data_IF_621877141876
#
_entry.id   IF_621877141876
#
_cell.length_a   1.000
_cell.length_b   1.000
_cell.length_c   1.000
_cell.angle_alpha   90.00
_cell.angle_beta   90.00
_cell.angle_gamma   90.00
#
_symmetry.space_group_name_H-M   'P 1'
#
loop_
_entity.id
_entity.type
_entity.pdbx_description
1 polymer ?
#
# COMPACT_ATOMS: atom_id res chain seq x y z
N UNK A 1 -34.13 14.68 43.37
CA UNK A 1 -33.47 15.81 44.01
C UNK A 1 -32.71 16.10 43.29
N UNK A 2 -32.46 17.68 43.46
CA UNK A 2 -31.40 18.83 42.80
C UNK A 2 -29.90 18.63 43.08
N UNK A 3 -28.98 18.34 42.48
CA UNK A 3 -27.85 18.39 42.88
C UNK A 3 -27.33 19.32 41.03
N UNK A 4 -27.25 20.69 41.67
CA UNK A 4 -26.74 21.69 40.57
C UNK A 4 -24.62 21.64 40.66
N UNK A 5 -24.51 21.67 39.56
CA UNK A 5 -23.34 21.70 38.93
C UNK A 5 -22.99 23.19 38.18
N UNK A 6 -22.34 24.10 38.78
CA UNK A 6 -21.63 25.39 38.43
C UNK A 6 -20.62 24.92 37.62
N UNK A 7 -20.29 25.36 36.55
CA UNK A 7 -18.43 25.18 36.60
C UNK A 7 -18.08 26.45 35.49
N UNK A 8 -17.76 27.25 35.91
CA UNK A 8 -17.27 28.74 35.96
C UNK A 8 -16.49 28.55 34.00
N UNK A 9 -16.70 29.92 33.51
CA UNK A 9 -15.83 30.38 32.33
C UNK A 9 -14.41 30.92 33.15
N UNK A 10 -13.16 30.34 32.41
CA UNK A 10 -12.41 31.57 32.07
C UNK A 10 -11.85 31.53 30.46
N UNK A 11 -12.15 33.15 29.90
CA UNK A 11 -11.96 33.61 28.43
C UNK A 11 -10.04 34.16 29.22
N UNK A 12 -9.31 33.29 27.96
CA UNK A 12 -8.03 34.24 27.76
C UNK A 12 -7.98 34.27 26.14
N UNK A 13 -8.92 36.52 25.69
CA UNK A 13 -8.26 36.85 24.70
C UNK A 13 -6.83 37.32 25.12
N UNK A 14 -6.21 37.15 23.57
CA UNK A 14 -5.20 37.58 23.33
C UNK A 14 -5.02 38.02 21.79
N UNK A 15 -5.51 39.42 21.50
CA UNK A 15 -5.74 39.94 20.60
C UNK A 15 -4.37 40.89 19.85
N UNK A 16 -3.36 40.78 19.03
CA UNK A 16 -2.85 41.93 18.93
C UNK A 16 -2.04 41.65 17.03
N UNK A 17 -2.51 42.41 16.11
CA UNK A 17 -2.46 43.24 15.44
C UNK A 17 -1.13 43.18 15.11
N UNK A 18 -1.36 42.45 13.45
CA UNK A 18 -0.08 42.95 12.47
C UNK A 18 -0.42 42.88 10.94
N UNK A 19 -1.01 44.59 10.64
CA UNK A 19 -1.44 44.52 9.45
C UNK A 19 -0.73 44.61 8.13
N UNK A 20 -0.94 44.00 6.97
CA UNK A 20 -0.81 44.20 5.69
C UNK A 20 0.14 44.68 4.92
N UNK A 21 1.11 44.04 4.60
CA UNK A 21 1.09 44.68 2.30
C UNK A 21 2.12 43.69 1.73
N UNK A 22 1.06 42.74 0.84
CA UNK A 22 1.31 42.03 -0.08
C UNK A 22 2.75 42.34 -0.77
N UNK A 23 3.76 41.02 -1.40
CA UNK A 23 4.23 41.12 -2.26
C UNK A 23 4.65 40.00 -2.77
N UNK A 24 4.00 39.61 -4.25
CA UNK A 24 3.65 38.47 -4.92
C UNK A 24 5.12 37.71 -5.10
N UNK A 25 4.83 36.63 -5.34
CA UNK A 25 5.66 34.94 -5.29
C UNK A 25 6.59 35.04 -6.36
N UNK A 26 7.87 34.27 -6.57
CA UNK A 26 7.63 33.20 -7.42
C UNK A 26 8.27 32.23 -6.65
N UNK A 27 7.28 30.81 -7.28
CA UNK A 27 7.66 29.74 -6.87
C UNK A 27 8.73 29.09 -6.80
N UNK A 28 9.01 28.33 -5.74
CA UNK A 28 10.21 27.68 -5.29
C UNK A 28 9.97 26.58 -4.14
N UNK A 29 8.87 26.46 -3.99
CA UNK A 29 9.14 25.18 -3.07
C UNK A 29 9.65 23.95 -2.74
N UNK A 30 10.39 23.37 -2.34
CA UNK A 30 11.51 22.55 -2.78
C UNK A 30 11.05 20.95 -3.31
N UNK A 31 11.54 20.86 -4.61
CA UNK A 31 11.33 19.61 -4.93
C UNK A 31 11.44 18.53 -3.86
N UNK A 32 9.98 17.40 -3.73
CA UNK A 32 10.21 16.52 -2.71
C UNK A 32 11.12 15.55 -3.94
N UNK A 33 12.39 15.71 -3.72
CA UNK A 33 12.85 14.67 -3.93
C UNK A 33 12.46 13.45 -3.49
N UNK A 34 12.23 12.61 -4.15
CA UNK A 34 11.62 11.21 -4.18
C UNK A 34 12.57 10.31 -3.16
N UNK A 35 12.72 10.64 -2.19
CA UNK A 35 13.60 9.59 -1.24
C UNK A 35 14.07 8.41 -2.15
N UNK A 36 14.84 8.09 -2.85
CA UNK A 36 15.32 6.94 -3.23
C UNK A 36 14.90 5.77 -2.37
N UNK A 37 13.82 5.14 -2.25
CA UNK A 37 14.19 3.99 -1.27
C UNK A 37 14.96 3.23 -0.51
N UNK A 38 16.15 3.34 0.07
CA UNK A 38 17.26 2.07 0.55
C UNK A 38 16.99 1.06 0.04
N UNK A 39 17.27 -0.02 -0.80
CA UNK A 39 16.65 -1.31 -0.78
C UNK A 39 17.94 -2.08 0.22
N UNK A 40 17.68 -3.00 1.30
CA UNK A 40 18.59 -3.28 1.92
C UNK A 40 19.72 -4.34 0.96
N UNK A 41 20.99 -4.41 1.17
CA UNK A 41 21.76 -5.32 0.66
C UNK A 41 21.17 -7.25 0.27
N UNK A 42 21.03 -7.47 -1.00
CA UNK A 42 20.85 -8.65 -1.24
C UNK A 42 19.36 -9.11 -1.24
N UNK A 43 18.12 -7.85 -0.77
CA UNK A 43 17.44 -8.16 -1.00
C UNK A 43 16.55 -8.25 -2.96
N UNK A 44 17.11 -7.39 -3.43
CA UNK A 44 17.43 -7.39 -5.00
C UNK A 44 17.32 -8.69 -5.59
N UNK A 45 18.40 -9.21 -4.89
CA UNK A 45 19.12 -10.71 -5.73
C UNK A 45 17.96 -11.66 -4.98
N UNK A 46 17.90 -11.92 -3.83
CA UNK A 46 16.45 -12.32 -3.30
C UNK A 46 15.16 -12.60 -4.09
N UNK A 47 14.59 -10.98 -4.28
CA UNK A 47 13.59 -10.80 -5.22
C UNK A 47 13.52 -10.93 -6.90
N UNK A 48 15.20 -10.94 -7.58
CA UNK A 48 14.99 -11.75 -8.89
C UNK A 48 15.38 -13.10 -9.24
N UNK A 49 15.74 -13.87 -7.80
CA UNK A 49 15.60 -14.96 -7.67
C UNK A 49 14.25 -16.11 -7.78
N UNK A 50 14.06 -15.48 -6.56
CA UNK A 50 12.58 -16.11 -5.60
C UNK A 50 11.19 -15.76 -7.12
N UNK A 51 11.05 -14.80 -7.26
CA UNK A 51 9.72 -14.38 -8.45
C UNK A 51 9.96 -12.79 -9.34
N UNK A 52 11.20 -13.24 -10.18
CA UNK A 52 10.95 -12.47 -11.13
C UNK A 52 9.45 -11.92 -11.82
N UNK A 53 9.68 -11.10 -12.56
CA UNK A 53 8.70 -10.43 -12.96
C UNK A 53 6.80 -9.63 -12.16
N UNK A 54 7.14 -10.68 -10.97
CA UNK A 54 5.93 -11.00 -10.15
C UNK A 54 5.78 -9.37 -9.18
N UNK A 55 6.91 -8.69 -8.26
CA UNK A 55 7.69 -7.43 -7.49
C UNK A 55 8.70 -7.48 -7.53
N UNK A 56 8.88 -5.99 -7.66
CA UNK A 56 9.95 -5.14 -7.55
C UNK A 56 10.62 -5.40 -6.07
N UNK A 57 12.15 -4.74 -5.80
CA UNK A 57 12.44 -4.84 -4.68
C UNK A 57 12.30 -3.82 -3.93
N UNK A 58 11.72 -2.38 -4.92
CA UNK A 58 11.46 -0.94 -3.97
C UNK A 58 10.89 -1.51 -3.05
N UNK A 59 8.88 -1.62 -3.50
CA UNK A 59 8.08 -1.69 -2.52
C UNK A 59 8.65 -2.99 -1.44
N UNK A 60 8.77 -4.01 -1.62
CA UNK A 60 9.25 -4.82 -0.75
C UNK A 60 10.19 -4.44 0.40
N UNK A 61 11.15 -3.53 0.11
CA UNK A 61 11.61 -2.85 1.53
C UNK A 61 11.04 -2.10 2.02
N UNK A 62 10.29 -1.31 1.59
CA UNK A 62 9.26 -0.44 1.95
C UNK A 62 8.82 -1.33 2.82
N UNK A 63 8.14 -1.82 2.89
CA UNK A 63 6.81 -3.12 3.89
C UNK A 63 7.57 -3.94 4.98
N UNK A 64 8.67 -4.48 4.10
CA UNK A 64 9.40 -5.08 4.95
C UNK A 64 10.79 -4.28 6.49
N UNK A 65 10.58 -2.92 6.27
CA UNK A 65 10.94 -1.75 7.00
C UNK A 65 11.98 -2.26 8.05
N UNK A 66 12.76 -2.41 8.78
CA UNK A 66 12.60 -2.88 10.21
C UNK A 66 12.55 -4.35 10.39
N UNK A 67 12.39 -5.45 9.71
CA UNK A 67 12.61 -6.84 9.52
C UNK A 67 13.97 -7.07 9.01
N UNK A 68 14.27 -7.97 8.96
CA UNK A 68 15.24 -8.96 8.31
C UNK A 68 14.41 -10.01 7.41
N UNK A 69 14.25 -10.03 6.22
CA UNK A 69 13.76 -10.66 4.93
C UNK A 69 14.68 -11.99 4.93
N UNK A 70 14.16 -13.02 5.30
CA UNK A 70 14.69 -14.15 4.63
C UNK A 70 14.53 -15.07 3.76
N UNK A 71 13.56 -14.63 2.86
CA UNK A 71 13.42 -15.40 2.77
C UNK A 71 12.15 -14.67 1.11
N UNK A 72 12.27 -14.82 -0.10
CA UNK A 72 11.38 -14.65 -1.51
C UNK A 72 11.50 -15.55 -2.06
N UNK A 73 10.43 -16.33 -2.19
CA UNK A 73 9.99 -17.52 -2.82
C UNK A 73 8.50 -17.14 -3.95
N UNK A 74 8.59 -18.47 -4.42
CA UNK A 74 7.24 -18.34 -5.35
C UNK A 74 6.10 -19.16 -4.48
N UNK A 75 4.98 -18.42 -3.92
CA UNK A 75 3.80 -19.33 -3.47
C UNK A 75 3.33 -20.35 -3.70
N UNK A 76 2.54 -20.85 -2.66
CA UNK A 76 1.78 -22.31 -3.68
C UNK A 76 1.27 -22.58 -4.61
N UNK A 77 0.32 -21.19 -4.95
CA UNK A 77 -0.31 -20.85 -5.83
C UNK A 77 0.80 -20.62 -7.44
N UNK A 78 -0.66 -20.87 -8.06
CA UNK A 78 0.64 -20.68 -9.64
C UNK A 78 0.81 -19.37 -9.63
N UNK A 79 1.93 -18.77 -10.45
CA UNK A 79 2.13 -17.24 -10.20
C UNK A 79 1.76 -16.05 -9.45
N UNK A 80 2.30 -16.66 -7.75
CA UNK A 80 2.20 -16.05 -7.17
C UNK A 80 3.56 -16.07 -6.28
N UNK A 81 4.03 -14.94 -5.14
CA UNK A 81 5.14 -14.57 -4.40
C UNK A 81 4.82 -14.44 -2.92
N UNK A 82 5.49 -14.96 -2.33
CA UNK A 82 5.89 -14.40 -0.83
C UNK A 82 7.42 -14.25 -0.25
N UNK A 83 6.98 -13.36 0.68
CA UNK A 83 8.18 -12.74 1.48
C UNK A 83 7.77 -12.84 2.92
N UNK A 84 8.91 -13.53 3.07
CA UNK A 84 9.28 -13.97 4.50
C UNK A 84 10.09 -13.04 5.28
N UNK A 85 9.92 -13.16 6.86
CA UNK A 85 10.70 -12.02 7.49
C UNK A 85 11.45 -13.23 8.78
N UNK A 86 12.53 -12.71 9.34
CA UNK A 86 12.93 -13.91 10.39
C UNK A 86 11.61 -14.44 11.22
N UNK A 87 12.06 -15.52 11.58
CA UNK A 87 11.02 -16.52 12.49
C UNK A 87 9.66 -16.82 11.45
N UNK A 88 9.98 -16.77 10.46
CA UNK A 88 9.62 -18.10 9.17
C UNK A 88 8.09 -17.06 8.73
N UNK A 89 7.86 -16.22 9.37
CA UNK A 89 6.75 -15.12 9.08
C UNK A 89 6.51 -14.55 7.76
N UNK A 90 5.21 -14.66 7.37
CA UNK A 90 4.69 -14.14 5.67
C UNK A 90 4.75 -12.91 5.91
N UNK A 91 5.07 -11.67 5.44
CA UNK A 91 4.48 -10.36 6.07
C UNK A 91 3.69 -10.10 4.31
N UNK A 92 4.32 -10.47 2.78
CA UNK A 92 4.02 -9.89 1.97
C UNK A 92 3.12 -11.39 1.63
N UNK A 93 2.05 -11.54 0.27
CA UNK A 93 1.60 -12.46 -0.48
C UNK A 93 0.89 -11.43 -1.86
N UNK A 94 2.21 -11.81 -3.15
CA UNK A 94 0.91 -11.94 -4.17
C UNK A 94 0.74 -12.25 -4.91
N UNK A 95 -0.44 -12.61 -5.44
CA UNK A 95 -0.74 -13.48 -6.34
C UNK A 95 -1.28 -13.27 -7.26
N UNK A 96 -1.72 -13.99 -8.52
CA UNK A 96 -1.79 -14.08 -10.09
C UNK A 96 -3.24 -14.45 -10.35
N UNK A 97 -4.37 -14.37 -10.69
CA UNK A 97 -5.36 -15.54 -11.11
C UNK A 97 -5.71 -14.77 -12.47
N UNK A 98 -5.53 -16.06 -13.47
CA UNK A 98 -5.77 -15.67 -14.84
C UNK A 98 -7.05 -15.68 -15.34
N UNK A 99 -7.75 -14.92 -15.88
CA UNK A 99 -9.17 -15.38 -16.26
C UNK A 99 -9.30 -15.56 -17.64
N UNK A 100 -9.88 -15.56 -18.81
CA UNK A 100 -10.04 -15.62 -20.40
C UNK A 100 -9.86 -14.60 -20.95
N UNK A 101 -10.43 -12.88 -20.35
CA UNK A 101 -10.26 -11.76 -20.55
C UNK A 101 -10.72 -10.70 -19.42
N UNK A 102 -10.22 -9.43 -19.67
CA UNK A 102 -10.19 -8.04 -18.60
C UNK A 102 -11.51 -8.42 -18.02
N UNK A 103 -12.54 -8.26 -18.42
CA UNK A 103 -13.94 -7.97 -17.95
C UNK A 103 -14.47 -8.77 -16.97
N UNK A 104 -13.86 -10.48 -17.27
CA UNK A 104 -14.10 -10.88 -16.40
C UNK A 104 -13.26 -11.27 -14.88
N UNK A 105 -12.44 -10.27 -15.28
CA UNK A 105 -11.29 -10.20 -14.62
C UNK A 105 -11.85 -9.23 -13.46
N UNK A 106 -12.26 -8.05 -14.10
CA UNK A 106 -13.26 -7.08 -13.41
C UNK A 106 -14.33 -7.40 -12.00
N UNK A 107 -15.04 -8.16 -13.27
CA UNK A 107 -16.48 -8.93 -12.37
C UNK A 107 -15.76 -9.68 -11.37
N UNK A 108 -14.89 -10.13 -11.14
CA UNK A 108 -14.73 -11.24 -10.10
C UNK A 108 -13.69 -10.44 -9.25
N UNK A 109 -12.85 -9.29 -9.34
CA UNK A 109 -12.73 -8.08 -8.58
C UNK A 109 -13.57 -7.48 -7.99
N UNK A 110 -14.33 -6.83 -8.46
CA UNK A 110 -15.35 -6.30 -8.09
C UNK A 110 -16.38 -6.84 -6.87
N UNK A 111 -17.05 -8.40 -7.26
CA UNK A 111 -17.68 -8.90 -6.64
C UNK A 111 -16.96 -9.19 -5.35
N UNK A 112 -15.29 -9.21 -4.93
CA UNK A 112 -14.70 -8.92 -3.74
C UNK A 112 -14.79 -7.86 -3.16
N UNK A 113 -14.92 -7.02 -3.66
CA UNK A 113 -14.61 -5.56 -3.39
C UNK A 113 -16.26 -5.10 -2.44
N UNK A 114 -15.56 -4.42 -1.32
CA UNK A 114 -16.47 -4.33 -0.52
C UNK A 114 -17.56 -2.75 -1.01
N UNK A 115 -18.63 -2.77 -1.03
CA UNK A 115 -19.04 -1.92 -1.80
C UNK A 115 -19.26 -0.87 -3.45
N UNK A 116 -19.11 0.23 -3.24
CA UNK A 116 -18.40 0.84 -4.32
C UNK A 116 -16.95 1.17 -4.25
N UNK A 117 -16.17 0.12 -3.95
CA UNK A 117 -14.62 0.29 -3.68
C UNK A 117 -14.27 -0.07 -4.64
N UNK A 118 -14.55 -0.97 -5.57
CA UNK A 118 -13.98 -1.47 -6.95
C UNK A 118 -14.05 0.09 -8.16
N UNK A 119 -15.09 1.19 -7.69
CA UNK A 119 -15.46 1.93 -8.95
C UNK A 119 -14.48 2.99 -9.46
N UNK A 120 -13.18 3.39 -8.55
CA UNK A 120 -12.28 4.00 -8.38
C UNK A 120 -11.53 3.98 -10.07
N UNK A 121 -11.05 5.29 -9.96
CA UNK A 121 -9.62 5.17 -11.25
C UNK A 121 -8.80 4.04 -11.14
N UNK A 122 -8.11 3.74 -9.96
CA UNK A 122 -7.33 2.49 -9.53
C UNK A 122 -8.18 1.12 -9.99
N UNK A 123 -8.95 0.43 -10.40
CA UNK A 123 -9.94 -0.74 -10.73
C UNK A 123 -8.64 -1.57 -9.77
N UNK A 124 -9.26 -1.08 -8.34
CA UNK A 124 -8.66 -1.76 -7.07
C UNK A 124 -9.89 -1.10 -5.92
N UNK A 125 -9.49 -2.59 -4.63
CA UNK A 125 -10.10 -2.06 -3.29
C UNK A 125 -9.09 -2.46 -2.46
N UNK A 126 -9.29 -1.61 -1.44
CA UNK A 126 -8.38 -1.72 -0.60
C UNK A 126 -9.37 -2.50 0.97
N UNK A 127 -9.05 -3.30 1.35
CA UNK A 127 -9.87 -4.79 1.96
C UNK A 127 -9.17 -4.62 3.81
N UNK A 128 -9.43 -4.00 4.79
CA UNK A 128 -8.52 -4.25 6.05
C UNK A 128 -8.53 -5.62 5.83
N UNK A 129 -7.48 -6.46 6.70
CA UNK A 129 -7.36 -7.51 6.98
C UNK A 129 -8.41 -7.80 8.66
N UNK A 130 -8.95 -9.22 8.87
CA UNK A 130 -9.89 -9.10 9.38
C UNK A 130 -9.60 -8.33 11.30
N UNK A 131 -8.61 -8.97 11.60
CA UNK A 131 -8.18 -8.53 12.93
C UNK A 131 -7.73 -7.07 12.94
N UNK A 132 -7.75 -6.26 11.89
CA UNK A 132 -6.98 -4.66 11.59
C UNK A 132 -5.58 -4.48 11.46
N UNK A 133 -4.62 -5.86 11.36
CA UNK A 133 -3.44 -5.62 11.17
C UNK A 133 -2.73 -6.11 9.86
N UNK A 134 -3.10 -5.81 9.22
CA UNK A 134 -3.27 -5.91 7.70
C UNK A 134 -3.74 -5.01 7.02
N UNK A 135 -3.64 -5.54 5.48
CA UNK A 135 -4.15 -4.68 4.28
C UNK A 135 -3.92 -5.47 3.25
N UNK A 136 -5.21 -6.02 2.54
CA UNK A 136 -5.76 -6.82 1.28
C UNK A 136 -5.69 -6.04 0.45
N UNK A 137 -5.14 -5.93 -0.80
CA UNK A 137 -5.36 -4.90 -2.05
C UNK A 137 -6.19 -6.03 -3.15
N UNK A 138 -7.20 -5.51 -3.23
CA UNK A 138 -7.75 -6.73 -4.60
C UNK A 138 -7.68 -5.53 -6.07
N UNK A 139 -7.05 -5.93 -7.45
CA UNK A 139 -7.41 -5.30 -8.58
C UNK A 139 -7.03 -5.44 -9.45
N UNK A 140 -7.11 -4.67 -10.97
CA UNK A 140 -6.51 -5.73 -12.08
C UNK A 140 -6.11 -5.19 -12.85
N UNK A 141 -5.10 -6.37 -13.70
CA UNK A 141 -4.02 -6.06 -14.50
C UNK A 141 -4.37 -6.85 -15.83
N UNK A 142 -4.83 -5.86 -16.71
CA UNK A 142 -4.98 -7.04 -18.28
C UNK A 142 -6.29 -8.08 -17.74
N UNK A 143 -6.50 -9.20 -18.23
CA UNK A 143 -6.79 -10.32 -17.81
C UNK A 143 -6.40 -11.39 -16.29
N UNK A 144 -6.07 -10.49 -15.44
CA UNK A 144 -5.32 -10.72 -14.19
C UNK A 144 -6.01 -9.98 -13.07
N UNK A 145 -6.31 -10.72 -11.89
CA UNK A 145 -7.14 -11.20 -10.65
C UNK A 145 -5.40 -10.80 -9.82
N UNK A 146 -4.98 -9.35 -9.32
CA UNK A 146 -3.98 -9.15 -8.53
C UNK A 146 -4.58 -9.32 -6.72
N UNK A 147 -4.12 -10.27 -6.10
CA UNK A 147 -4.39 -9.63 -5.22
C UNK A 147 -2.96 -9.61 -4.05
N UNK A 148 -2.97 -8.48 -3.12
CA UNK A 148 -1.93 -8.19 -2.57
C UNK A 148 -2.17 -8.29 -1.30
N UNK A 149 -1.58 -9.11 -0.29
CA UNK A 149 -2.11 -9.36 1.24
C UNK A 149 -0.87 -8.97 2.06
N UNK A 150 -0.63 -7.62 2.94
CA UNK A 150 0.39 -7.57 3.73
C UNK A 150 -0.21 -7.51 5.03
N UNK A 151 1.03 -8.79 5.93
CA UNK A 151 0.21 -9.09 7.16
C UNK A 151 1.46 -8.92 8.39
N UNK A 152 0.85 -9.04 9.21
CA UNK A 152 2.07 -9.17 10.52
C UNK A 152 2.69 -7.42 10.61
N UNK A 153 2.93 -6.44 10.04
CA UNK A 153 3.41 -5.61 9.51
C UNK A 153 2.56 -4.17 10.09
N UNK A 154 3.26 -3.27 11.07
CA UNK A 154 2.38 -2.28 11.29
C UNK A 154 1.85 -1.06 9.88
N UNK A 155 0.46 -1.06 10.10
CA UNK A 155 -0.16 -0.30 8.57
C UNK A 155 0.40 0.99 8.61
N UNK A 156 0.59 1.45 7.69
CA UNK A 156 1.48 2.80 7.33
C UNK A 156 0.95 3.32 6.03
N UNK A 157 0.89 4.64 6.00
CA UNK A 157 0.61 5.39 4.26
C UNK A 157 1.56 4.67 3.72
N UNK A 158 2.74 4.76 3.76
CA UNK A 158 4.04 4.22 3.51
C UNK A 158 3.69 3.11 2.50
N UNK A 159 3.57 1.57 3.83
CA UNK A 159 3.10 0.28 3.19
C UNK A 159 1.60 -0.07 2.42
N UNK A 160 0.88 0.96 2.77
CA UNK A 160 -0.12 1.47 2.00
C UNK A 160 0.19 1.45 0.43
N UNK A 161 0.74 2.51 0.50
CA UNK A 161 1.06 3.23 -1.23
C UNK A 161 2.34 1.92 -1.70
N UNK A 162 3.22 1.48 -1.13
CA UNK A 162 3.96 0.22 -1.62
C UNK A 162 3.05 -0.46 -2.25
N UNK A 163 2.45 -1.26 -1.28
CA UNK A 163 1.24 -2.60 -1.91
C UNK A 163 0.75 -1.86 -2.71
N UNK A 164 0.02 -0.64 -3.33
CA UNK A 164 -0.63 0.16 -4.59
C UNK A 164 0.74 -0.36 -5.37
N UNK A 165 2.01 0.44 -4.99
CA UNK A 165 2.90 0.12 -6.27
C UNK A 165 2.86 -1.08 -7.00
N UNK A 166 3.08 -2.12 -6.31
CA UNK A 166 2.90 -3.79 -6.70
C UNK A 166 1.78 -3.69 -7.77
N UNK A 167 1.16 -3.41 -7.28
CA UNK A 167 -0.17 -3.24 -8.11
C UNK A 167 -0.03 -2.48 -9.70
N UNK A 168 0.71 -1.19 -9.26
CA UNK A 168 0.86 -0.43 -10.73
C UNK A 168 2.02 -1.33 -11.80
N UNK A 169 3.08 -1.56 -11.26
CA UNK A 169 3.97 -2.27 -11.57
C UNK A 169 3.31 -3.65 -11.70
N UNK A 170 2.81 -4.04 -11.60
CA UNK A 170 2.12 -5.45 -12.27
C UNK A 170 1.97 -4.70 -13.38
N UNK A 171 0.58 -3.87 -13.75
CA UNK A 171 0.15 -3.31 -14.34
C UNK A 171 0.87 -2.89 -15.81
N UNK A 172 2.12 -2.69 -15.35
CA UNK A 172 3.36 -1.72 -16.89
C UNK A 172 3.93 -3.39 -17.18
N UNK A 173 3.84 -4.28 -16.54
CA UNK A 173 4.38 -5.67 -16.43
C UNK A 173 4.63 -6.14 -17.85
N UNK A 174 5.51 -6.88 -18.00
CA UNK A 174 5.40 -7.70 -19.51
C UNK A 174 4.74 -9.52 -19.20
N UNK A 175 4.60 -9.41 -17.90
CA UNK A 175 4.25 -10.56 -17.30
C UNK A 175 2.43 -10.87 -17.18
N UNK A 176 1.99 -9.37 -17.02
CA UNK A 176 0.21 -9.13 -17.49
C UNK A 176 -0.18 -7.95 -18.12
N UNK A 177 1.08 -7.75 -19.30
CA UNK A 177 0.60 -6.96 -20.43
C UNK A 177 0.48 -8.20 -21.70
#
# INVERSE_FOLDING_TARGET
MKIAFVSAAVALALTAVGACSSVDAPAGAPTGKGASVEVPAGLSDKVGSGCPDLIKPEPVAVITKGFEVVEVARGAAADSCTVSVRGGREVLFVGLIGYPGKELAEQYVDMQCPGDGFEGADQSCKIAARDGKGLRVHGVAGRWEVKISVSEVPMSDEVEGAAVQILNDLRSSKKTA
#
